data_IF_864876701378
#
_entry.id   IF_864876701378
#
_cell.length_a   1.000
_cell.length_b   1.000
_cell.length_c   1.000
_cell.angle_alpha   90.00
_cell.angle_beta   90.00
_cell.angle_gamma   90.00
#
_symmetry.space_group_name_H-M   'P 1'
#
loop_
_entity.id
_entity.type
_entity.pdbx_description
1 polymer ?
#
# COMPACT_ATOMS: atom_id res chain seq x y z
N UNK A 1 -62.48 54.38 -40.84
CA UNK A 1 -61.64 54.57 -39.87
C UNK A 1 -60.35 54.60 -40.32
N UNK A 2 -59.32 54.71 -39.80
CA UNK A 2 -58.18 55.87 -40.08
C UNK A 2 -57.43 54.80 -41.41
N UNK A 3 -56.51 55.27 -42.44
CA UNK A 3 -55.73 56.61 -42.77
C UNK A 3 -54.26 56.25 -42.44
N UNK A 4 -53.87 56.65 -43.99
CA UNK A 4 -52.07 56.84 -43.91
C UNK A 4 -51.23 55.47 -43.35
N UNK A 5 -49.77 55.60 -44.27
CA UNK A 5 -49.22 56.22 -44.99
C UNK A 5 -47.78 55.69 -45.08
N UNK A 6 -46.49 56.19 -45.48
CA UNK A 6 -45.41 56.22 -45.13
C UNK A 6 -43.96 55.78 -44.95
N UNK A 7 -43.57 54.92 -46.23
CA UNK A 7 -42.32 54.94 -46.38
C UNK A 7 -41.11 54.09 -45.49
N UNK A 8 -40.42 53.12 -47.03
CA UNK A 8 -38.66 52.69 -46.43
C UNK A 8 -38.11 53.32 -45.47
N UNK A 9 -37.16 53.34 -44.54
CA UNK A 9 -35.82 52.71 -45.02
C UNK A 9 -34.95 51.65 -44.94
N UNK A 10 -33.86 51.42 -45.17
CA UNK A 10 -32.41 51.16 -44.69
C UNK A 10 -32.14 49.84 -43.88
N UNK A 11 -31.41 49.27 -43.92
CA UNK A 11 -29.70 49.16 -43.55
C UNK A 11 -29.56 47.92 -42.97
N UNK A 12 -28.15 47.38 -43.86
CA UNK A 12 -27.22 46.51 -43.27
C UNK A 12 -26.57 46.96 -42.14
N UNK A 13 -25.50 46.32 -41.45
CA UNK A 13 -24.34 45.30 -41.62
C UNK A 13 -23.85 44.38 -41.08
N UNK A 14 -23.16 43.84 -41.50
CA UNK A 14 -22.38 42.82 -40.96
C UNK A 14 -21.94 42.97 -39.62
N UNK A 15 -22.02 41.40 -38.96
CA UNK A 15 -21.32 41.52 -37.66
C UNK A 15 -20.98 40.04 -37.73
N UNK A 16 -20.15 39.57 -38.37
CA UNK A 16 -19.37 38.12 -37.87
C UNK A 16 -18.28 38.30 -37.11
N UNK A 17 -18.62 38.75 -35.80
CA UNK A 17 -17.24 38.44 -34.57
C UNK A 17 -16.52 37.17 -34.49
N UNK A 18 -14.93 37.52 -34.57
CA UNK A 18 -13.79 36.71 -34.73
C UNK A 18 -14.02 35.85 -33.33
N UNK A 19 -14.31 34.60 -33.97
CA UNK A 19 -13.61 33.60 -32.76
C UNK A 19 -12.57 33.42 -32.53
N UNK A 20 -11.92 33.96 -31.57
CA UNK A 20 -10.48 33.18 -30.86
C UNK A 20 -10.47 31.99 -30.80
N UNK A 21 -10.38 31.22 -31.65
CA UNK A 21 -10.30 29.71 -31.35
C UNK A 21 -8.63 29.60 -30.50
N UNK A 22 -9.10 29.15 -28.73
CA UNK A 22 -7.68 29.21 -27.91
C UNK A 22 -7.43 27.68 -28.19
N UNK A 23 -6.26 27.63 -28.72
CA UNK A 23 -5.96 26.15 -29.45
C UNK A 23 -4.79 25.75 -27.83
N UNK A 24 -4.81 25.23 -27.20
CA UNK A 24 -3.98 23.52 -26.51
C UNK A 24 -2.80 24.48 -26.22
N UNK A 25 -2.63 24.35 -25.16
CA UNK A 25 -1.30 23.89 -24.03
C UNK A 25 -1.46 22.82 -23.68
N UNK A 26 -1.24 21.64 -24.09
CA UNK A 26 -1.05 20.03 -23.69
C UNK A 26 -0.51 20.38 -22.57
N UNK A 27 -1.41 20.27 -20.91
CA UNK A 27 -0.84 19.87 -20.01
C UNK A 27 -0.09 18.65 -19.98
N UNK A 28 0.86 18.45 -20.03
CA UNK A 28 1.89 17.44 -19.81
C UNK A 28 1.22 16.44 -18.80
N UNK A 29 0.85 15.13 -18.62
CA UNK A 29 0.63 14.87 -17.26
C UNK A 29 2.44 14.90 -16.61
N UNK A 30 2.84 15.20 -16.56
CA UNK A 30 3.72 15.29 -15.30
C UNK A 30 3.24 13.92 -14.86
N UNK A 31 3.98 13.09 -15.25
CA UNK A 31 3.82 11.59 -13.81
C UNK A 31 4.28 11.95 -12.76
N UNK A 32 3.58 12.50 -12.06
CA UNK A 32 3.64 12.36 -10.74
C UNK A 32 4.21 10.74 -10.25
N UNK A 33 5.17 10.37 -10.34
CA UNK A 33 5.43 9.43 -8.92
C UNK A 33 4.46 9.73 -7.98
N UNK A 34 3.43 9.14 -7.63
CA UNK A 34 2.74 8.78 -6.82
C UNK A 34 3.66 8.40 -5.97
N UNK A 35 4.68 8.08 -5.15
CA UNK A 35 4.73 7.35 -4.16
C UNK A 35 3.99 6.52 -4.20
N UNK A 36 3.84 5.39 -4.37
CA UNK A 36 3.31 4.10 -4.01
C UNK A 36 2.65 3.64 -2.87
N UNK A 37 2.68 4.42 -2.04
CA UNK A 37 1.97 4.90 -0.45
C UNK A 37 1.17 3.66 -0.02
N UNK A 38 1.55 2.39 -0.82
CA UNK A 38 0.84 1.30 -1.01
C UNK A 38 2.19 0.52 -0.14
N UNK A 39 1.89 -0.13 0.92
CA UNK A 39 3.12 -0.56 1.72
C UNK A 39 3.24 -2.27 1.14
N UNK A 40 3.66 -2.23 -0.23
CA UNK A 40 3.72 -3.04 -0.85
C UNK A 40 2.42 -3.66 -1.41
N UNK A 41 1.38 -3.23 -1.69
CA UNK A 41 0.29 -3.50 -1.42
C UNK A 41 -0.50 -4.98 -0.13
N UNK A 42 0.62 -5.21 0.24
CA UNK A 42 0.24 -6.29 1.53
C UNK A 42 -0.65 -5.65 3.20
N UNK A 43 -0.12 -4.51 3.25
CA UNK A 43 -1.25 -3.54 3.73
C UNK A 43 -1.62 -2.58 3.45
N UNK A 44 -3.27 -2.32 3.70
CA UNK A 44 -3.49 -0.98 3.54
C UNK A 44 -2.96 0.62 4.89
N UNK A 45 -3.10 1.65 4.24
CA UNK A 45 -2.63 2.81 5.19
C UNK A 45 -3.59 2.02 6.19
N UNK A 46 -2.96 2.42 7.82
CA UNK A 46 -3.59 2.17 8.72
C UNK A 46 -3.58 0.64 9.41
N UNK A 47 -3.17 -0.08 8.82
CA UNK A 47 -3.06 -1.33 9.27
C UNK A 47 -1.75 -1.56 9.93
N UNK A 48 -2.06 -3.10 10.45
CA UNK A 48 -0.59 -3.38 10.88
C UNK A 48 -0.70 -5.00 10.78
N UNK A 49 0.69 -5.73 10.61
CA UNK A 49 0.23 -7.15 10.80
C UNK A 49 1.33 -8.17 11.60
N UNK A 50 1.09 -8.77 12.16
CA UNK A 50 1.75 -9.75 13.16
C UNK A 50 2.14 -10.84 12.73
N UNK A 51 3.17 -11.35 12.56
CA UNK A 51 3.93 -13.17 12.51
C UNK A 51 4.43 -13.28 13.61
N UNK A 52 3.88 -14.25 14.57
CA UNK A 52 4.53 -14.59 15.60
C UNK A 52 5.06 -16.28 15.31
N UNK A 53 6.35 -16.47 15.45
CA UNK A 53 7.02 -17.58 15.23
C UNK A 53 7.61 -17.70 16.80
N UNK A 54 7.54 -19.06 16.65
CA UNK A 54 7.32 -20.29 17.93
C UNK A 54 8.52 -20.77 18.72
N UNK A 55 9.17 -21.00 17.87
CA UNK A 55 10.55 -21.12 17.86
C UNK A 55 11.74 -20.85 17.30
N UNK A 56 12.91 -19.74 17.89
CA UNK A 56 12.46 -19.31 19.21
C UNK A 56 11.40 -18.12 18.93
N UNK A 57 10.85 -17.80 20.33
CA UNK A 57 9.51 -17.34 20.38
C UNK A 57 10.11 -15.67 19.99
N UNK A 58 9.83 -14.85 18.89
CA UNK A 58 9.68 -13.91 18.48
C UNK A 58 8.56 -13.72 17.29
N UNK A 59 8.66 -12.50 17.40
CA UNK A 59 7.32 -11.55 16.18
C UNK A 59 7.87 -10.63 15.40
N UNK A 60 7.61 -10.71 13.74
CA UNK A 60 7.69 -9.74 13.04
C UNK A 60 6.33 -8.97 12.76
N UNK A 61 6.51 -7.92 13.19
CA UNK A 61 5.71 -7.01 13.09
C UNK A 61 6.06 -5.65 11.90
N UNK A 62 5.18 -5.91 11.10
CA UNK A 62 5.01 -4.68 9.71
C UNK A 62 3.60 -4.10 9.53
N UNK A 63 3.59 -2.26 9.97
CA UNK A 63 3.08 -1.14 10.05
C UNK A 63 3.12 -0.91 9.01
N UNK A 64 1.88 -0.18 8.32
CA UNK A 64 1.74 0.34 7.18
C UNK A 64 0.97 2.31 7.36
N UNK A 65 1.93 3.15 7.62
CA UNK A 65 1.43 4.30 7.87
C UNK A 65 2.01 5.30 6.56
N UNK A 66 1.86 4.78 5.32
CA UNK A 66 2.28 5.42 4.44
C UNK A 66 3.67 5.20 3.72
N UNK A 67 4.08 4.31 4.48
CA UNK A 67 5.43 3.57 4.24
C UNK A 67 5.45 2.82 5.07
N UNK A 68 5.63 1.43 4.56
CA UNK A 68 5.95 -0.18 5.26
C UNK A 68 7.21 0.22 6.38
N UNK A 69 7.22 -0.33 7.80
CA UNK A 69 7.90 -0.31 8.49
C UNK A 69 7.77 -1.73 9.28
N UNK A 70 8.94 -2.05 9.63
CA UNK A 70 9.05 -3.13 10.98
C UNK A 70 9.39 -3.01 12.24
N UNK A 71 9.15 -3.67 13.26
CA UNK A 71 8.76 -4.01 14.09
C UNK A 71 9.68 -5.39 14.41
N UNK A 72 10.59 -5.36 14.82
CA UNK A 72 11.53 -7.15 15.44
C UNK A 72 10.88 -7.11 17.04
N UNK A 73 10.23 -8.27 17.72
CA UNK A 73 9.73 -8.58 18.80
C UNK A 73 10.46 -9.95 19.53
N UNK A 74 11.43 -9.68 20.58
CA UNK A 74 11.57 -10.63 20.81
C UNK A 74 11.29 -10.74 22.33
N UNK A 75 10.74 -12.16 23.07
CA UNK A 75 10.03 -12.15 23.95
C UNK A 75 10.78 -13.08 24.67
N UNK A 76 12.17 -13.39 24.35
CA UNK A 76 13.15 -14.01 25.35
C UNK A 76 14.44 -13.83 25.95
N UNK A 77 14.90 -12.43 24.99
CA UNK A 77 16.85 -11.97 25.42
C UNK A 77 16.64 -11.74 26.81
N UNK A 78 15.89 -11.35 27.57
CA UNK A 78 16.21 -10.63 28.91
C UNK A 78 14.59 -10.56 29.50
N UNK A 79 14.75 -9.33 30.16
CA UNK A 79 14.01 -8.47 31.38
C UNK A 79 12.00 -8.43 30.80
N UNK A 80 11.61 -8.91 30.00
CA UNK A 80 10.39 -9.54 29.10
C UNK A 80 10.33 -8.94 27.48
N UNK A 81 8.94 -8.67 27.24
CA UNK A 81 8.68 -8.48 25.94
C UNK A 81 9.94 -7.25 24.98
N UNK A 82 10.59 -7.23 24.23
CA UNK A 82 11.31 -6.08 23.69
C UNK A 82 11.06 -6.15 22.16
N UNK A 83 10.56 -4.51 21.76
CA UNK A 83 9.83 -4.76 20.63
C UNK A 83 11.59 -3.55 19.81
N UNK A 84 11.78 -3.74 18.44
CA UNK A 84 13.12 -3.50 18.29
C UNK A 84 12.46 -2.79 17.09
N UNK A 85 12.43 -1.66 16.52
CA UNK A 85 12.24 -0.82 15.39
C UNK A 85 13.40 -0.80 14.52
N UNK A 86 12.62 -1.43 13.39
CA UNK A 86 13.47 -1.54 12.16
C UNK A 86 12.41 -1.01 10.28
N UNK A 87 13.28 -1.27 9.54
CA UNK A 87 12.68 -0.95 8.12
C UNK A 87 12.32 -2.59 7.44
N UNK A 88 11.77 -2.32 6.81
CA UNK A 88 11.48 -3.42 5.51
C UNK A 88 11.45 -3.19 4.43
N UNK A 89 12.20 -3.87 3.34
CA UNK A 89 12.55 -4.30 1.92
C UNK A 89 11.96 -5.09 1.74
N UNK A 90 11.08 -4.64 0.05
CA UNK A 90 10.05 -6.11 -0.56
C UNK A 90 10.71 -6.00 -1.57
N UNK A 91 10.97 -7.41 -2.23
CA UNK A 91 11.34 -7.64 -3.64
C UNK A 91 10.47 -8.26 -4.36
N UNK A 92 9.18 -8.46 -4.04
CA UNK A 92 8.34 -9.01 -4.28
C UNK A 92 6.60 -8.78 -3.72
N UNK A 93 5.18 -8.94 -4.48
CA UNK A 93 4.29 -9.30 -4.25
C UNK A 93 3.76 -10.67 -4.37
N UNK A 94 3.77 -11.14 -4.70
CA UNK A 94 3.10 -12.53 -4.86
C UNK A 94 4.21 -14.17 -5.47
N UNK A 95 5.01 -14.49 -4.37
CA UNK A 95 4.31 -13.91 -2.34
C UNK A 95 5.01 -12.85 -2.13
N UNK A 96 5.25 -11.88 -1.15
CA UNK A 96 5.85 -10.99 -0.65
C UNK A 96 6.98 -11.43 0.14
N UNK A 97 7.91 -11.63 -0.55
CA UNK A 97 9.48 -11.63 -0.43
C UNK A 97 9.90 -10.61 0.15
N UNK A 98 10.72 -10.37 1.39
CA UNK A 98 11.25 -9.16 2.24
C UNK A 98 12.14 -9.24 2.91
N UNK A 99 12.92 -8.75 3.27
CA UNK A 99 14.19 -8.37 4.31
C UNK A 99 13.72 -7.15 5.35
N UNK A 100 13.81 -7.46 6.50
CA UNK A 100 14.15 -6.21 7.27
C UNK A 100 15.84 -5.85 7.39
N UNK A 101 15.54 -4.76 8.78
CA UNK A 101 16.70 -4.44 9.01
C UNK A 101 17.10 -5.36 10.05
N UNK A 102 16.38 -6.01 10.92
CA UNK A 102 16.57 -6.69 12.17
C UNK A 102 16.46 -8.54 11.52
N UNK A 103 17.50 -8.78 11.06
CA UNK A 103 17.45 -9.73 9.97
C UNK A 103 16.66 -10.87 9.68
N UNK A 104 15.17 -10.32 9.63
CA UNK A 104 14.10 -11.46 9.42
C UNK A 104 13.96 -11.28 7.57
N UNK A 105 14.42 -12.64 7.03
CA UNK A 105 14.01 -12.88 5.87
C UNK A 105 13.10 -14.00 5.64
N UNK A 106 12.18 -13.82 4.45
CA UNK A 106 11.48 -14.74 4.31
C UNK A 106 10.12 -14.16 3.35
N UNK A 107 9.27 -15.02 2.80
CA UNK A 107 8.11 -15.02 2.46
C UNK A 107 6.85 -14.79 2.88
N UNK A 108 6.25 -13.90 2.77
CA UNK A 108 4.29 -13.59 3.01
C UNK A 108 3.52 -13.98 1.53
N UNK A 109 2.48 -15.36 1.78
CA UNK A 109 1.73 -15.68 1.17
C UNK A 109 0.51 -15.56 1.64
N UNK A 110 -0.41 -14.59 0.69
CA UNK A 110 -1.86 -14.81 0.67
C UNK A 110 -2.36 -16.27 0.92
N UNK A 111 -2.71 -17.19 2.18
CA UNK A 111 -3.52 -18.47 2.27
C UNK A 111 -4.47 -18.32 2.92
N UNK A 112 -6.04 -18.15 2.45
CA UNK A 112 -7.01 -17.68 2.58
C UNK A 112 -7.52 -18.91 3.47
N UNK A 113 -7.84 -18.83 4.96
CA UNK A 113 -7.91 -20.14 5.72
C UNK A 113 -7.15 -20.76 5.74
N UNK A 114 -6.29 -20.69 5.02
CA UNK A 114 -4.37 -21.73 5.53
C UNK A 114 -3.97 -22.35 6.28
N UNK A 115 -4.28 -21.12 7.06
CA UNK A 115 -3.07 -21.22 8.53
C UNK A 115 -3.90 -20.91 9.62
N UNK A 116 -3.42 -22.25 10.54
CA UNK A 116 -4.24 -21.97 11.86
C UNK A 116 -3.22 -22.06 12.90
N UNK A 117 -3.43 -20.74 13.80
CA UNK A 117 -2.32 -20.68 15.09
C UNK A 117 -2.72 -22.04 16.14
N UNK A 118 -2.17 -22.01 17.33
CA UNK A 118 -2.00 -22.81 18.54
C UNK A 118 -3.25 -22.84 19.18
N UNK A 119 -3.98 -21.47 18.76
CA UNK A 119 -5.48 -21.36 19.15
C UNK A 119 -6.70 -21.77 18.54
N UNK A 120 -6.12 -22.46 17.60
CA UNK A 120 -7.07 -23.04 16.77
C UNK A 120 -7.72 -21.39 15.65
N UNK A 121 -7.18 -20.49 16.09
CA UNK A 121 -7.44 -19.68 15.18
C UNK A 121 -7.29 -19.55 13.47
N UNK A 122 -7.83 -19.67 12.64
CA UNK A 122 -7.54 -19.33 11.34
C UNK A 122 -7.43 -17.86 10.56
N UNK A 123 -6.20 -17.80 10.16
CA UNK A 123 -5.25 -16.82 9.59
C UNK A 123 -5.24 -16.73 7.85
N UNK A 124 -5.30 -15.39 7.18
CA UNK A 124 -5.56 -15.87 5.67
C UNK A 124 -3.78 -15.62 5.42
N UNK A 125 -2.79 -15.20 6.51
CA UNK A 125 -1.80 -15.28 5.61
C UNK A 125 -0.59 -16.34 6.22
N UNK A 126 0.67 -16.66 5.73
CA UNK A 126 1.59 -17.51 5.93
C UNK A 126 2.37 -16.56 5.98
N UNK A 127 3.41 -16.69 6.91
CA UNK A 127 5.33 -16.23 6.50
C UNK A 127 5.75 -17.58 6.95
N UNK A 128 6.88 -17.80 5.35
CA UNK A 128 8.01 -18.77 5.51
C UNK A 128 8.91 -17.78 5.90
N UNK A 129 9.98 -17.90 6.55
CA UNK A 129 11.26 -17.62 7.19
C UNK A 129 12.14 -18.72 6.66
N UNK A 130 13.20 -17.39 5.92
CA UNK A 130 14.50 -17.77 5.45
C UNK A 130 15.61 -17.40 6.22
N UNK A 131 15.36 -16.62 7.11
CA UNK A 131 16.48 -16.38 8.26
C UNK A 131 15.91 -15.23 9.29
N UNK A 132 16.14 -15.56 10.38
CA UNK A 132 15.83 -14.56 11.76
C UNK A 132 16.61 -14.86 12.83
N UNK A 133 16.72 -13.93 13.89
CA UNK A 133 17.83 -14.15 15.00
C UNK A 133 17.74 -15.52 15.28
N UNK A 134 18.78 -16.12 15.82
CA UNK A 134 18.32 -17.38 16.61
C UNK A 134 17.64 -18.38 15.98
N UNK A 135 17.61 -17.91 14.71
CA UNK A 135 16.55 -19.20 14.04
C UNK A 135 17.57 -20.39 13.28
N UNK A 136 17.30 -21.76 13.77
CA UNK A 136 18.33 -22.39 12.51
C UNK A 136 17.51 -23.35 11.36
N UNK A 137 18.15 -23.56 10.55
CA UNK A 137 17.17 -24.98 9.68
C UNK A 137 16.65 -25.66 10.78
N UNK A 138 15.74 -26.91 10.26
CA UNK A 138 14.37 -26.26 9.35
C UNK A 138 13.72 -25.31 9.75
N UNK A 139 13.95 -24.09 8.96
CA UNK A 139 12.50 -22.75 8.98
C UNK A 139 11.28 -23.39 9.03
N UNK A 140 10.57 -23.41 10.00
CA UNK A 140 8.88 -23.71 9.90
C UNK A 140 7.92 -22.43 9.55
N UNK A 141 6.98 -22.42 8.64
CA UNK A 141 6.22 -21.95 8.37
C UNK A 141 5.08 -21.40 9.55
N UNK A 142 4.98 -19.77 9.49
CA UNK A 142 3.47 -19.50 10.80
C UNK A 142 2.65 -18.61 10.08
N UNK A 143 1.66 -18.52 10.76
CA UNK A 143 0.72 -17.32 10.80
C UNK A 143 0.63 -16.02 11.21
N UNK A 144 0.45 -14.93 10.32
CA UNK A 144 0.04 -13.61 10.06
C UNK A 144 -1.13 -13.28 10.34
N UNK A 145 -1.25 -12.15 11.36
CA UNK A 145 -2.59 -11.60 11.31
C UNK A 145 -2.80 -10.24 10.96
N UNK A 146 -3.40 -9.72 10.15
CA UNK A 146 -3.66 -8.33 10.34
C UNK A 146 -4.63 -7.93 11.51
N UNK A 147 -4.38 -6.43 12.21
CA UNK A 147 -5.17 -5.83 13.07
C UNK A 147 -5.52 -5.09 12.45
#
# INVERSE_FOLDING_TARGET
>A
MLARSFSRPFASPLTRLAGLALALTAAHPAALMAADMSCNRLLEPGQKMICSGFEPNWALEITCNGEAASNFIDAFSGDGIQTTPGSISFASEDPWQLATSHPVTGSIAYTPNGCTDESDRVSDFTFTPTGAPGLSEPFFPFCCRVE
#
